data_IF_650374190327
#
_entry.id   IF_650374190327
#
_cell.length_a   1.000
_cell.length_b   1.000
_cell.length_c   1.000
_cell.angle_alpha   90.00
_cell.angle_beta   90.00
_cell.angle_gamma   90.00
#
_symmetry.space_group_name_H-M   'P 1'
#
loop_
_entity.id
_entity.type
_entity.pdbx_description
1 polymer ?
#
# COMPACT_ATOMS: atom_id res chain seq x y z
N UNK A 1 27.36 24.10 -61.81
CA UNK A 1 26.34 22.92 -61.43
C UNK A 1 27.13 21.91 -60.50
N UNK A 2 27.47 22.08 -59.30
CA UNK A 2 28.43 21.00 -58.69
C UNK A 2 28.90 21.31 -57.23
N UNK A 3 28.54 23.05 -57.06
CA UNK A 3 29.62 23.61 -56.05
C UNK A 3 28.58 23.33 -54.52
N UNK A 4 27.03 23.41 -54.49
CA UNK A 4 26.24 23.36 -53.55
C UNK A 4 26.04 22.07 -52.90
N UNK A 5 26.13 20.97 -54.12
CA UNK A 5 25.74 19.51 -52.89
C UNK A 5 27.35 19.38 -51.99
N UNK A 6 28.55 20.23 -51.98
CA UNK A 6 29.76 20.20 -51.33
C UNK A 6 29.77 20.37 -50.27
N UNK A 7 29.08 21.91 -50.28
CA UNK A 7 28.76 22.53 -48.76
C UNK A 7 27.90 21.47 -47.95
N UNK A 8 27.08 21.95 -48.61
CA UNK A 8 25.61 21.18 -47.93
C UNK A 8 26.46 19.32 -47.02
N UNK A 9 27.12 18.53 -47.87
CA UNK A 9 27.86 17.30 -47.12
C UNK A 9 29.18 17.85 -46.48
N UNK A 10 29.94 18.86 -46.62
CA UNK A 10 30.73 19.31 -45.22
C UNK A 10 29.88 19.67 -44.02
N UNK A 11 29.12 20.82 -44.13
CA UNK A 11 28.43 21.13 -42.88
C UNK A 11 27.50 19.91 -42.24
N UNK A 12 26.86 18.91 -42.74
CA UNK A 12 26.48 17.49 -42.09
C UNK A 12 27.51 16.87 -41.69
N UNK A 13 28.80 16.57 -42.20
CA UNK A 13 29.61 15.61 -41.90
C UNK A 13 30.25 16.35 -40.03
N UNK A 14 29.81 17.86 -40.38
CA UNK A 14 30.99 18.64 -39.52
C UNK A 14 30.14 18.39 -38.05
N UNK A 15 28.31 18.73 -38.79
CA UNK A 15 27.14 18.77 -37.52
C UNK A 15 27.30 16.83 -36.88
N UNK A 16 27.65 16.15 -37.54
CA UNK A 16 27.89 15.00 -37.01
C UNK A 16 28.81 14.86 -36.20
N UNK A 17 30.12 15.08 -36.74
CA UNK A 17 31.38 15.14 -35.87
C UNK A 17 31.06 15.82 -34.51
N UNK A 18 30.58 16.90 -33.97
CA UNK A 18 30.24 17.59 -33.45
C UNK A 18 29.26 16.78 -32.44
N UNK A 19 28.60 16.08 -32.86
CA UNK A 19 27.20 15.56 -32.06
C UNK A 19 28.39 14.16 -31.68
N UNK A 20 28.60 13.54 -32.30
CA UNK A 20 29.47 12.12 -31.80
C UNK A 20 30.40 12.45 -30.78
N UNK A 21 30.91 13.54 -31.15
CA UNK A 21 32.09 13.91 -29.95
C UNK A 21 30.99 14.80 -29.02
N UNK A 22 30.67 15.57 -28.91
CA UNK A 22 29.51 15.73 -27.86
C UNK A 22 29.23 14.59 -27.18
N UNK A 23 28.16 13.41 -27.48
CA UNK A 23 27.78 12.78 -27.20
C UNK A 23 29.18 11.71 -26.56
N UNK A 24 30.40 11.78 -26.95
CA UNK A 24 31.43 10.49 -26.54
C UNK A 24 31.87 11.32 -25.08
N UNK A 25 31.71 12.92 -24.75
CA UNK A 25 32.20 13.78 -23.84
C UNK A 25 30.91 13.54 -23.01
N UNK A 26 29.82 13.53 -23.35
CA UNK A 26 28.58 13.14 -22.05
C UNK A 26 29.55 11.67 -21.03
N UNK A 27 30.52 11.48 -21.28
CA UNK A 27 30.39 10.57 -19.61
C UNK A 27 29.66 11.20 -18.79
N UNK A 28 28.49 10.83 -17.91
CA UNK A 28 27.92 11.13 -16.70
C UNK A 28 28.76 11.29 -15.62
N UNK A 29 29.33 12.41 -14.88
CA UNK A 29 29.47 12.92 -13.96
C UNK A 29 29.32 11.62 -12.83
N UNK A 30 30.72 11.54 -12.33
CA UNK A 30 30.18 10.47 -11.25
C UNK A 30 29.10 11.33 -9.96
N UNK A 31 27.76 11.11 -9.94
CA UNK A 31 27.46 11.69 -9.11
C UNK A 31 27.91 11.14 -7.32
N UNK A 32 28.36 12.17 -6.80
CA UNK A 32 29.12 11.75 -5.47
C UNK A 32 27.65 11.33 -4.61
N UNK A 33 27.49 9.58 -3.75
CA UNK A 33 26.98 9.34 -3.29
C UNK A 33 26.45 10.08 -1.93
N UNK A 34 24.97 10.71 -1.99
CA UNK A 34 24.41 11.84 -1.42
C UNK A 34 23.69 10.62 -0.25
N UNK A 35 24.72 10.27 0.97
CA UNK A 35 24.31 9.44 1.53
C UNK A 35 23.75 10.40 2.88
N UNK A 36 22.48 10.55 3.24
CA UNK A 36 21.93 11.13 3.83
C UNK A 36 22.27 10.36 5.86
N UNK A 37 23.30 10.77 6.64
CA UNK A 37 23.25 10.14 7.48
C UNK A 37 23.01 10.76 8.75
N UNK A 38 22.16 12.26 8.79
CA UNK A 38 22.20 12.74 10.27
C UNK A 38 20.50 13.28 10.23
N UNK A 39 19.54 13.48 10.99
CA UNK A 39 18.42 14.27 11.22
C UNK A 39 18.68 15.44 12.04
N UNK A 40 19.10 16.63 11.32
CA UNK A 40 19.15 17.58 12.22
C UNK A 40 17.76 17.79 13.22
N UNK A 41 18.23 18.04 14.47
CA UNK A 41 16.57 18.84 15.47
C UNK A 41 16.20 19.37 14.77
N UNK A 42 14.65 19.94 14.53
CA UNK A 42 13.71 20.41 14.61
C UNK A 42 13.97 22.40 15.19
N UNK A 43 14.49 22.50 16.09
CA UNK A 43 14.90 23.66 16.51
C UNK A 43 16.14 24.20 15.43
N UNK A 44 17.25 23.67 14.73
CA UNK A 44 18.32 23.99 14.33
C UNK A 44 17.66 24.09 12.28
N UNK A 45 16.77 23.16 12.10
CA UNK A 45 16.41 22.78 11.03
C UNK A 45 14.90 24.35 10.91
N UNK A 46 14.51 24.64 11.76
CA UNK A 46 13.57 26.05 11.67
C UNK A 46 14.70 27.24 12.02
N UNK A 47 15.77 27.64 12.41
CA UNK A 47 16.74 28.58 12.21
C UNK A 47 17.39 28.98 11.68
N UNK A 48 17.39 27.30 10.40
CA UNK A 48 18.40 27.13 8.86
C UNK A 48 17.54 27.95 8.32
N UNK A 49 15.69 27.61 8.18
CA UNK A 49 14.99 28.42 7.54
C UNK A 49 14.73 29.62 7.89
N UNK A 50 15.06 30.30 8.49
CA UNK A 50 15.10 31.85 9.13
C UNK A 50 13.47 32.01 9.92
N UNK A 51 13.70 30.85 10.58
CA UNK A 51 12.16 30.47 11.55
C UNK A 51 10.97 30.03 11.07
N UNK A 52 11.22 30.03 9.30
CA UNK A 52 9.76 29.33 8.60
C UNK A 52 9.89 27.56 8.98
N UNK A 53 8.92 27.50 9.38
CA UNK A 53 8.22 25.80 9.63
C UNK A 53 8.22 25.04 8.44
N UNK A 54 7.04 25.97 7.30
CA UNK A 54 7.01 25.50 5.96
C UNK A 54 8.47 25.16 4.75
N UNK A 55 9.27 26.27 5.27
CA UNK A 55 10.52 25.83 4.58
C UNK A 55 11.22 25.22 5.02
N UNK A 56 11.59 25.03 6.27
CA UNK A 56 11.98 24.10 6.94
C UNK A 56 11.72 22.84 6.63
N UNK A 57 10.26 22.64 5.98
CA UNK A 57 10.04 21.10 5.70
C UNK A 57 10.18 21.45 3.89
N UNK A 58 10.02 21.95 3.49
CA UNK A 58 10.41 21.83 2.07
C UNK A 58 11.95 21.76 1.86
N UNK A 59 12.93 22.25 2.39
CA UNK A 59 14.33 21.56 2.46
C UNK A 59 14.59 19.90 3.22
N UNK A 60 13.72 19.85 4.14
CA UNK A 60 14.05 18.28 4.76
C UNK A 60 13.23 17.73 3.44
N UNK A 61 12.45 17.98 3.02
CA UNK A 61 11.99 16.78 1.60
C UNK A 61 12.77 16.75 0.59
N UNK A 62 13.34 18.25 -0.19
CA UNK A 62 14.36 18.25 -0.81
C UNK A 62 15.32 17.36 -0.37
N UNK A 63 15.87 17.18 0.32
CA UNK A 63 17.13 16.44 1.09
C UNK A 63 16.82 14.89 1.00
N UNK A 64 15.74 14.92 1.04
CA UNK A 64 15.04 13.38 1.21
C UNK A 64 14.91 13.17 0.01
N UNK A 65 14.48 13.69 -1.33
CA UNK A 65 14.60 13.41 -2.21
C UNK A 65 16.22 13.56 -3.21
N UNK A 66 16.97 13.90 -2.61
CA UNK A 66 17.83 13.83 -3.09
C UNK A 66 19.03 12.80 -2.98
N UNK A 67 18.27 12.02 -1.67
CA UNK A 67 19.41 10.76 -1.36
C UNK A 67 19.05 9.66 -2.70
N UNK A 68 20.01 9.10 -3.36
CA UNK A 68 19.97 8.47 -4.43
C UNK A 68 18.76 7.19 -3.96
N UNK A 69 18.47 6.74 -5.14
CA UNK A 69 17.45 5.43 -5.36
C UNK A 69 17.90 4.36 -5.28
N UNK A 70 19.40 4.42 -5.02
CA UNK A 70 20.10 3.07 -4.57
C UNK A 70 19.70 2.52 -3.33
N UNK A 71 19.98 1.35 -2.91
CA UNK A 71 19.85 1.00 -1.84
C UNK A 71 20.73 1.55 -1.04
N UNK A 72 19.77 1.78 0.11
CA UNK A 72 20.43 2.69 1.43
C UNK A 72 21.10 1.75 2.32
N UNK A 73 21.97 2.05 3.45
CA UNK A 73 22.74 1.56 4.55
C UNK A 73 21.15 1.99 5.55
N UNK A 74 20.87 1.24 6.61
CA UNK A 74 20.50 1.34 7.75
C UNK A 74 20.02 2.17 8.30
N UNK A 75 21.36 2.85 8.47
CA UNK A 75 21.61 3.90 9.42
C UNK A 75 20.91 5.24 8.53
N UNK A 76 21.19 5.12 7.10
CA UNK A 76 20.60 6.22 6.10
C UNK A 76 19.49 6.02 6.19
N UNK A 77 18.55 5.13 6.04
CA UNK A 77 16.87 4.32 6.08
C UNK A 77 16.79 5.39 7.75
N UNK A 78 17.09 4.86 7.90
CA UNK A 78 16.93 5.73 9.99
C UNK A 78 16.87 7.41 9.83
N UNK A 79 18.12 7.65 9.36
CA UNK A 79 18.04 9.38 9.08
C UNK A 79 16.75 9.66 8.35
N UNK A 80 16.61 9.11 7.07
CA UNK A 80 15.33 9.49 6.21
C UNK A 80 14.33 9.42 6.66
N UNK A 81 14.10 8.46 7.81
CA UNK A 81 12.42 8.09 8.64
C UNK A 81 12.35 9.35 9.26
N UNK A 82 13.72 9.39 10.03
CA UNK A 82 13.79 10.63 11.05
C UNK A 82 13.28 11.98 9.98
N UNK A 83 14.00 12.11 9.21
CA UNK A 83 13.73 13.56 8.40
C UNK A 83 12.49 13.69 8.01
N UNK A 84 11.78 12.59 7.41
CA UNK A 84 10.13 12.94 7.08
C UNK A 84 9.21 12.79 8.25
N UNK A 85 9.25 11.60 9.21
CA UNK A 85 9.03 11.99 10.64
C UNK A 85 8.75 13.99 10.89
N UNK A 86 10.03 14.57 11.05
CA UNK A 86 10.45 15.77 11.26
C UNK A 86 9.54 16.82 9.83
N UNK A 87 9.70 16.75 8.84
CA UNK A 87 9.19 17.38 7.92
C UNK A 87 7.89 17.22 8.22
N UNK A 88 6.95 16.00 8.24
CA UNK A 88 5.41 16.02 8.84
C UNK A 88 5.84 16.47 10.09
N UNK A 89 5.83 16.85 10.99
CA UNK A 89 5.55 17.96 12.12
C UNK A 89 5.45 19.27 11.65
N UNK A 90 6.47 19.23 10.71
CA UNK A 90 6.46 20.56 10.28
C UNK A 90 5.69 21.65 9.66
N UNK A 91 5.71 20.41 8.57
CA UNK A 91 3.86 20.64 7.48
C UNK A 91 3.25 19.00 7.58
N UNK A 92 2.44 18.81 8.25
CA UNK A 92 1.66 17.66 7.84
C UNK A 92 0.84 17.61 6.81
N UNK A 93 0.78 18.74 5.33
CA UNK A 93 -0.23 18.53 4.70
C UNK A 93 0.84 18.72 3.54
N UNK A 94 2.28 18.83 3.74
CA UNK A 94 3.00 18.28 2.63
C UNK A 94 2.94 17.17 2.22
N UNK A 95 2.46 17.04 0.25
CA UNK A 95 2.00 15.82 0.25
C UNK A 95 3.42 14.96 -0.28
N UNK A 96 4.73 15.83 -1.28
CA UNK A 96 5.39 14.96 -1.63
C UNK A 96 6.06 14.07 -0.05
N UNK A 97 6.90 14.63 0.77
CA UNK A 97 6.77 13.64 2.30
C UNK A 97 5.90 12.53 2.44
N UNK A 98 4.52 12.33 2.48
CA UNK A 98 3.61 11.60 2.52
C UNK A 98 4.18 10.47 1.61
N UNK A 99 4.02 10.90 0.21
CA UNK A 99 4.27 10.10 -1.04
C UNK A 99 5.25 9.40 -0.71
N UNK A 100 6.67 9.97 -0.74
CA UNK A 100 7.89 9.62 -0.49
C UNK A 100 7.95 8.43 0.43
N UNK A 101 7.71 8.43 1.38
CA UNK A 101 7.68 8.15 2.69
C UNK A 101 7.03 6.73 2.47
N UNK A 102 5.99 6.29 1.85
CA UNK A 102 4.67 5.49 1.98
C UNK A 102 5.45 4.65 0.74
N UNK A 103 6.25 5.38 -0.05
CA UNK A 103 6.84 4.45 -1.20
C UNK A 103 8.13 3.85 -1.09
N UNK A 104 8.62 4.33 0.04
CA UNK A 104 10.20 3.64 0.63
C UNK A 104 9.94 2.69 2.15
N UNK A 105 9.92 3.71 2.82
CA UNK A 105 10.18 3.34 4.49
C UNK A 105 9.48 2.24 4.66
N UNK A 106 8.08 1.80 4.88
CA UNK A 106 7.49 0.46 5.03
C UNK A 106 8.13 -0.81 4.83
N UNK A 107 8.45 -0.65 3.73
CA UNK A 107 9.21 -1.80 2.53
C UNK A 107 10.76 -2.10 3.07
N UNK A 108 10.85 -1.03 3.80
CA UNK A 108 12.63 -0.99 4.18
C UNK A 108 12.47 -1.25 5.87
N UNK A 109 11.34 -1.67 6.32
CA UNK A 109 10.79 -2.04 7.47
C UNK A 109 10.46 -0.58 8.32
N UNK A 110 10.59 0.56 8.14
CA UNK A 110 10.15 1.77 8.58
C UNK A 110 8.47 2.13 8.46
N UNK A 111 8.04 1.09 9.01
CA UNK A 111 6.71 1.11 9.34
C UNK A 111 6.04 2.01 10.01
N UNK A 112 6.31 2.28 10.97
CA UNK A 112 6.00 3.32 12.23
C UNK A 112 6.08 5.04 11.66
N UNK A 113 7.23 5.28 11.52
CA UNK A 113 7.54 6.52 11.36
C UNK A 113 6.59 6.60 9.62
N UNK A 114 6.12 5.92 8.49
CA UNK A 114 5.35 5.77 7.92
C UNK A 114 3.71 6.31 8.67
N UNK A 115 3.83 5.29 9.32
CA UNK A 115 2.28 5.64 9.73
C UNK A 115 1.84 6.86 10.77
N UNK A 116 3.23 7.26 11.38
CA UNK A 116 3.09 8.55 11.92
C UNK A 116 3.09 9.93 10.91
N UNK A 117 3.61 10.04 9.45
CA UNK A 117 3.58 10.86 8.68
C UNK A 117 2.45 10.64 7.63
N UNK A 118 1.87 9.42 7.75
CA UNK A 118 0.54 8.93 7.01
C UNK A 118 -0.66 9.92 7.68
N UNK A 119 -0.92 9.65 9.25
CA UNK A 119 -2.03 9.73 10.34
C UNK A 119 -1.77 11.52 10.34
N UNK A 120 -0.89 12.17 10.10
CA UNK A 120 -0.18 13.68 10.25
C UNK A 120 -1.45 14.41 8.74
N UNK A 121 -0.84 13.69 7.78
CA UNK A 121 -1.37 13.87 6.57
C UNK A 121 -2.68 13.58 6.50
N UNK A 122 -3.40 12.41 6.94
CA UNK A 122 -4.50 12.34 7.29
C UNK A 122 -5.54 13.22 7.31
N UNK A 123 -5.15 13.67 8.87
CA UNK A 123 -5.45 14.94 10.07
C UNK A 123 -5.80 16.13 9.29
N UNK A 124 -4.53 16.26 8.65
CA UNK A 124 -4.68 17.56 7.61
C UNK A 124 -5.39 17.77 6.04
N UNK A 125 -5.15 16.54 5.27
CA UNK A 125 -5.65 16.79 4.16
C UNK A 125 -7.11 15.91 3.88
N UNK A 126 -7.83 16.70 4.38
CA UNK A 126 -9.00 16.04 4.30
C UNK A 126 -9.97 16.00 3.04
N UNK A 127 -9.23 16.40 2.06
CA UNK A 127 -9.70 15.96 0.93
C UNK A 127 -8.86 15.02 -0.33
N UNK A 128 -8.04 14.64 0.38
CA UNK A 128 -6.91 13.58 -0.21
C UNK A 128 -6.98 11.73 0.49
N UNK A 129 -7.61 11.23 -0.56
CA UNK A 129 -7.95 10.13 -0.30
C UNK A 129 -6.70 9.22 -0.41
N UNK A 130 -5.81 9.60 -0.60
CA UNK A 130 -4.31 8.62 -0.95
C UNK A 130 -3.70 8.73 0.67
N UNK A 131 -3.63 9.61 1.19
CA UNK A 131 -3.00 9.42 2.85
C UNK A 131 -3.79 8.87 3.71
N UNK A 132 -5.39 8.23 4.00
CA UNK A 132 -5.64 7.76 4.65
C UNK A 132 -5.73 5.78 4.02
N UNK A 133 -5.90 6.06 2.93
CA UNK A 133 -6.10 5.04 1.62
C UNK A 133 -3.97 3.96 2.15
N UNK A 134 -3.44 4.70 1.92
CA UNK A 134 -2.03 4.02 2.53
C UNK A 134 -1.67 3.91 4.01
N UNK A 135 -2.34 4.66 4.78
CA UNK A 135 -2.17 4.08 5.71
C UNK A 135 -2.96 3.18 5.86
N UNK A 136 -4.26 2.65 5.46
CA UNK A 136 -4.99 1.45 5.72
C UNK A 136 -4.28 0.43 5.11
N UNK A 137 -3.71 0.40 3.68
CA UNK A 137 -3.21 -0.68 3.28
C UNK A 137 -1.88 -1.30 4.10
N UNK A 138 -0.84 -0.16 4.87
CA UNK A 138 0.13 -0.34 5.88
C UNK A 138 -0.42 -1.60 6.71
N UNK A 139 -1.68 -1.25 7.24
CA UNK A 139 -2.15 -1.67 8.73
C UNK A 139 -1.86 -3.17 7.99
N UNK A 140 -2.82 -3.56 6.54
CA UNK A 140 -3.24 -4.69 6.38
C UNK A 140 -1.61 -5.55 5.72
N UNK A 141 -1.33 -4.95 5.02
CA UNK A 141 0.18 -5.82 4.22
C UNK A 141 1.79 -6.03 5.40
N UNK A 142 1.76 -4.83 5.96
CA UNK A 142 2.90 -5.02 6.90
C UNK A 142 2.10 -5.58 8.35
N UNK A 143 1.18 -5.11 9.17
CA UNK A 143 1.13 -5.39 10.20
C UNK A 143 -0.32 -6.57 10.58
N UNK A 144 -0.94 -6.86 9.30
CA UNK A 144 -1.58 -7.69 9.34
C UNK A 144 -3.25 -6.94 10.03
N UNK A 145 -3.36 -6.04 10.52
CA UNK A 145 -4.34 -5.48 11.12
C UNK A 145 -5.85 -5.10 9.74
N UNK A 146 -6.50 -6.14 9.90
CA UNK A 146 -7.40 -6.34 8.83
C UNK A 146 -8.72 -4.89 9.23
N UNK A 147 -8.85 -4.96 10.56
CA UNK A 147 -9.90 -3.94 11.30
C UNK A 147 -8.99 -2.37 11.03
N UNK A 148 -7.47 -2.40 11.11
CA UNK A 148 -7.27 -1.27 11.02
C UNK A 148 -7.40 -0.19 9.61
N UNK A 149 -7.18 -1.27 8.86
CA UNK A 149 -6.89 -0.85 7.14
C UNK A 149 -8.24 -0.45 6.53
N UNK A 150 -9.77 -1.41 7.55
CA UNK A 150 -10.82 -1.17 7.39
C UNK A 150 -11.53 0.45 7.61
N UNK A 151 -11.27 1.05 9.14
CA UNK A 151 -11.25 1.95 9.21
C UNK A 151 -10.73 3.08 8.34
N UNK A 152 -9.79 2.84 8.27
CA UNK A 152 -8.66 3.95 7.46
C UNK A 152 -9.17 4.36 6.22
N UNK A 153 -9.68 2.99 5.31
CA UNK A 153 -10.21 2.62 4.12
C UNK A 153 -11.51 3.55 3.81
N UNK A 154 -12.29 3.49 5.19
CA UNK A 154 -13.76 4.22 4.89
C UNK A 154 -13.52 5.96 5.20
N UNK A 155 -12.28 6.03 6.09
CA UNK A 155 -11.81 7.26 6.12
C UNK A 155 -11.61 7.99 4.41
N UNK A 156 -10.54 7.52 4.12
CA UNK A 156 -10.53 7.93 2.63
C UNK A 156 -11.55 7.51 1.49
N UNK A 157 -13.11 6.77 2.10
CA UNK A 157 -13.73 6.80 1.34
C UNK A 157 -14.89 7.76 1.40
N UNK A 158 -14.95 8.46 2.46
CA UNK A 158 -15.43 10.18 2.82
C UNK A 158 -14.51 11.32 2.61
N UNK A 159 -13.29 11.10 2.51
CA UNK A 159 -12.91 11.96 1.70
C UNK A 159 -12.84 11.91 0.24
N UNK A 160 -13.37 11.14 -0.63
CA UNK A 160 -13.86 10.78 -2.05
C UNK A 160 -14.19 11.77 -2.57
N UNK A 161 -14.52 12.67 -3.30
CA UNK A 161 -15.21 13.67 -3.85
C UNK A 161 -16.71 13.22 -4.89
N UNK A 162 -16.45 11.96 -6.04
CA UNK A 162 -17.23 11.01 -6.60
C UNK A 162 -17.68 10.26 -6.19
N UNK A 163 -18.96 9.71 -6.34
CA UNK A 163 -19.42 8.49 -5.87
C UNK A 163 -19.14 7.11 -5.98
N UNK A 164 -18.06 6.93 -7.27
CA UNK A 164 -17.50 6.02 -7.75
C UNK A 164 -15.88 5.60 -7.11
N UNK A 165 -15.66 6.68 -7.19
CA UNK A 165 -14.62 6.36 -6.07
C UNK A 165 -14.69 5.94 -4.60
N UNK A 166 -15.73 6.55 -4.15
CA UNK A 166 -16.03 6.25 -2.93
C UNK A 166 -15.94 4.54 -2.68
N UNK A 167 -17.45 4.11 -3.54
CA UNK A 167 -17.87 3.35 -3.81
C UNK A 167 -16.61 2.18 -3.94
N UNK A 168 -15.69 2.45 -4.93
CA UNK A 168 -14.33 1.74 -5.35
C UNK A 168 -13.78 1.52 -4.03
N UNK A 169 -13.17 2.81 -3.36
CA UNK A 169 -12.59 2.25 -2.03
C UNK A 169 -13.24 1.98 -0.98
N UNK A 170 -14.54 1.74 -0.90
CA UNK A 170 -15.27 0.90 0.28
C UNK A 170 -15.34 -0.60 -0.69
N UNK A 171 -15.15 -1.14 -1.29
CA UNK A 171 -15.28 -2.49 -2.11
C UNK A 171 -13.85 -2.95 -1.82
N UNK A 172 -12.99 -2.12 -1.83
CA UNK A 172 -11.20 -2.51 -1.32
C UNK A 172 -11.34 -2.51 -0.11
N UNK A 173 -11.63 -1.94 0.98
CA UNK A 173 -11.66 -1.73 2.31
C UNK A 173 -12.34 -2.84 3.03
N UNK A 174 -13.55 -3.17 2.17
CA UNK A 174 -14.35 -4.74 2.65
C UNK A 174 -12.90 -5.88 2.28
N UNK A 175 -12.74 -5.88 1.21
CA UNK A 175 -12.04 -6.83 0.70
C UNK A 175 -10.60 -6.70 1.70
N UNK A 176 -10.06 -5.99 2.53
CA UNK A 176 -8.80 -6.19 3.31
C UNK A 176 -9.90 -6.31 4.66
N UNK A 177 -10.97 -6.34 5.38
CA UNK A 177 -11.60 -7.57 5.74
C UNK A 177 -11.63 -8.19 6.02
N UNK A 178 -11.62 -9.15 4.82
CA UNK A 178 -11.64 -10.65 3.99
C UNK A 178 -10.73 -11.28 4.95
N UNK A 179 -9.41 -10.52 4.27
CA UNK A 179 -8.07 -10.87 4.34
C UNK A 179 -7.61 -11.11 6.11
N UNK A 180 -8.08 -10.22 6.90
CA UNK A 180 -8.34 -10.72 8.11
C UNK A 180 -8.38 -12.33 8.89
N UNK A 181 -8.05 -12.44 10.21
CA UNK A 181 -8.32 -13.52 10.75
C UNK A 181 -9.60 -13.61 11.61
N UNK A 182 -10.31 -12.69 11.05
CA UNK A 182 -12.30 -12.84 11.78
C UNK A 182 -12.85 -12.91 10.64
N UNK A 183 -13.34 -13.71 10.45
CA UNK A 183 -14.76 -14.23 9.62
C UNK A 183 -15.78 -13.73 10.30
N UNK A 184 -16.30 -13.46 11.07
CA UNK A 184 -16.98 -13.38 11.97
C UNK A 184 -17.33 -11.93 12.10
N UNK A 185 -16.17 -11.48 12.61
CA UNK A 185 -16.47 -9.59 12.21
C UNK A 185 -16.58 -8.87 11.00
N UNK A 186 -15.77 -9.92 9.83
CA UNK A 186 -15.94 -9.22 8.52
C UNK A 186 -17.30 -9.23 8.18
N UNK A 187 -17.81 -10.58 8.38
CA UNK A 187 -18.98 -10.43 7.89
C UNK A 187 -20.10 -9.75 8.90
N UNK A 188 -19.86 -9.27 9.39
CA UNK A 188 -20.55 -7.84 10.48
C UNK A 188 -21.08 -6.94 9.93
N UNK A 189 -19.43 -6.59 9.88
CA UNK A 189 -19.23 -5.21 9.19
C UNK A 189 -19.22 -4.98 7.84
N UNK A 190 -18.96 -6.34 6.88
CA UNK A 190 -19.52 -5.54 5.88
C UNK A 190 -21.24 -5.85 5.35
N UNK A 191 -21.64 -6.72 6.20
CA UNK A 191 -23.15 -6.69 6.02
C UNK A 191 -23.67 -5.06 6.15
N UNK A 192 -22.92 -4.64 7.31
CA UNK A 192 -23.27 -3.24 7.83
C UNK A 192 -23.23 -2.51 6.59
N UNK A 193 -21.85 -2.79 6.19
CA UNK A 193 -21.78 -1.64 4.87
C UNK A 193 -22.90 -1.72 3.31
N UNK A 194 -22.90 -2.80 3.16
CA UNK A 194 -23.95 -3.29 2.25
C UNK A 194 -25.47 -2.62 2.93
N UNK A 195 -25.71 -2.34 3.90
CA UNK A 195 -27.17 -2.06 4.33
C UNK A 195 -27.03 -0.86 4.01
N UNK A 196 -25.82 0.13 4.48
CA UNK A 196 -25.70 1.59 4.04
C UNK A 196 -25.45 2.60 2.34
N UNK A 197 -25.32 0.88 1.43
CA UNK A 197 -24.96 0.98 0.00
C UNK A 197 -26.14 1.14 -0.21
N UNK A 198 -26.05 2.71 -1.03
CA UNK A 198 -27.58 2.98 -2.72
C UNK A 198 -26.87 2.15 -3.41
N UNK A 199 -25.88 1.72 -4.24
CA UNK A 199 -25.39 1.02 -5.45
C UNK A 199 -26.06 -0.74 -4.91
N UNK A 200 -27.13 -0.64 -5.73
CA UNK A 200 -27.63 -2.67 -5.65
C UNK A 200 -26.56 -3.60 -6.10
N UNK A 201 -25.66 -3.08 -6.95
CA UNK A 201 -24.69 -3.76 -7.81
C UNK A 201 -23.65 -4.24 -6.53
N UNK A 202 -22.95 -3.19 -6.06
CA UNK A 202 -22.27 -2.97 -5.08
C UNK A 202 -22.41 -3.92 -4.26
N UNK A 203 -24.02 -3.53 -3.02
CA UNK A 203 -25.07 -4.27 -2.11
C UNK A 203 -24.64 -5.57 -2.28
N UNK A 204 -24.98 -6.29 -3.69
CA UNK A 204 -25.05 -7.52 -4.43
C UNK A 204 -23.51 -8.00 -4.28
N UNK A 205 -22.81 -7.85 -4.00
CA UNK A 205 -21.44 -8.25 -4.27
C UNK A 205 -20.71 -8.40 -3.18
N UNK A 206 -21.18 -6.96 -2.15
CA UNK A 206 -20.85 -7.39 -0.67
C UNK A 206 -21.49 -8.49 0.47
N UNK A 207 -23.01 -8.52 -0.08
CA UNK A 207 -23.16 -10.05 0.38
C UNK A 207 -22.81 -11.06 -0.11
N UNK A 208 -22.36 -10.95 -1.76
CA UNK A 208 -21.69 -12.21 -1.46
C UNK A 208 -20.27 -12.70 -0.63
N UNK A 209 -20.10 -11.56 -0.49
CA UNK A 209 -18.83 -11.70 0.04
C UNK A 209 -18.84 -12.22 2.29
N UNK A 210 -19.97 -11.26 2.48
CA UNK A 210 -20.83 -11.87 3.72
C UNK A 210 -20.79 -13.37 3.57
N UNK A 211 -21.62 -14.02 2.64
CA UNK A 211 -21.91 -15.31 2.39
C UNK A 211 -20.48 -16.21 2.24
N UNK A 212 -19.61 -16.04 1.52
CA UNK A 212 -18.43 -16.14 1.76
C UNK A 212 -17.55 -16.57 3.17
N UNK A 213 -17.98 -15.33 4.34
CA UNK A 213 -17.02 -15.62 5.35
C UNK A 213 -17.94 -16.38 6.25
N UNK A 214 -19.42 -16.51 6.02
CA UNK A 214 -20.27 -17.23 6.56
C UNK A 214 -19.85 -19.04 5.95
N UNK A 215 -19.46 -18.86 4.89
CA UNK A 215 -19.17 -20.62 4.93
C UNK A 215 -17.60 -20.73 5.43
N UNK A 216 -16.62 -19.77 5.65
CA UNK A 216 -15.62 -20.01 6.36
C UNK A 216 -15.75 -20.10 7.60
N UNK A 217 -17.13 -20.18 8.47
CA UNK A 217 -17.01 -19.92 9.43
C UNK A 217 -18.01 -21.87 9.96
N UNK A 218 -18.58 -22.06 9.36
CA UNK A 218 -19.41 -23.63 9.06
C UNK A 218 -17.88 -24.53 8.75
N UNK A 219 -17.26 -23.76 7.44
CA UNK A 219 -16.25 -25.04 7.53
C UNK A 219 -15.05 -25.13 8.64
N UNK A 220 -14.87 -24.04 9.41
CA UNK A 220 -14.01 -23.99 10.47
C UNK A 220 -14.86 -24.93 11.92
N UNK A 221 -15.92 -24.52 11.92
CA UNK A 221 -17.07 -25.36 13.11
C UNK A 221 -16.76 -26.99 12.06
N UNK A 222 -16.92 -27.16 11.34
CA UNK A 222 -16.39 -29.08 10.61
C UNK A 222 -15.50 -29.38 11.01
N UNK A 223 -14.04 -28.36 10.82
CA UNK A 223 -12.99 -28.59 10.90
C UNK A 223 -12.37 -29.15 12.73
N UNK A 224 -12.87 -27.98 13.36
CA UNK A 224 -13.12 -28.04 15.02
C UNK A 224 -13.81 -29.71 15.50
N UNK A 225 -15.20 -29.77 15.09
CA UNK A 225 -16.10 -30.66 15.06
C UNK A 225 -15.53 -32.31 14.98
N UNK A 226 -14.62 -32.42 13.62
CA UNK A 226 -13.07 -33.37 13.08
C UNK A 226 -12.39 -33.09 13.70
N UNK A 227 -11.49 -32.31 14.62
CA UNK A 227 -10.45 -32.20 15.10
C UNK A 227 -11.00 -32.77 17.02
N UNK A 228 -11.49 -33.02 17.08
CA UNK A 228 -12.34 -33.20 18.44
C UNK A 228 -12.83 -34.65 18.17
N UNK A 229 -13.15 -35.03 17.34
CA UNK A 229 -13.73 -36.63 17.23
C UNK A 229 -12.73 -37.35 16.87
N UNK A 230 -11.28 -37.22 16.32
CA UNK A 230 -10.33 -37.37 15.33
C UNK A 230 -9.08 -37.60 16.40
N UNK A 231 -9.21 -36.49 17.30
CA UNK A 231 -7.90 -36.05 18.20
C UNK A 231 -6.97 -35.52 17.43
N UNK A 232 -6.88 -35.14 15.96
CA UNK A 232 -6.24 -34.29 14.90
C UNK A 232 -6.74 -33.14 13.88
N UNK A 233 -6.52 -31.99 13.36
CA UNK A 233 -6.70 -31.63 12.37
C UNK A 233 -7.25 -32.61 11.03
N UNK A 234 -7.84 -32.11 10.07
CA UNK A 234 -7.75 -32.85 8.59
C UNK A 234 -6.89 -32.29 7.90
N UNK A 235 -6.11 -33.09 7.42
CA UNK A 235 -5.51 -32.58 6.31
C UNK A 235 -5.33 -31.65 5.19
N UNK A 236 -6.78 -31.82 4.92
CA UNK A 236 -7.47 -31.17 3.99
C UNK A 236 -8.89 -31.22 4.05
N UNK A 237 -9.82 -30.12 3.78
CA UNK A 237 -11.07 -30.36 3.67
C UNK A 237 -12.01 -31.29 3.04
N UNK A 238 -11.64 -31.84 1.69
CA UNK A 238 -11.97 -33.04 1.48
C UNK A 238 -11.84 -34.15 2.41
N UNK A 239 -11.55 -34.57 3.51
CA UNK A 239 -11.57 -35.46 4.43
C UNK A 239 -12.83 -34.99 5.34
N UNK A 240 -13.66 -33.81 5.23
CA UNK A 240 -14.60 -33.59 5.76
C UNK A 240 -15.59 -34.01 5.30
N UNK A 241 -15.52 -34.35 4.19
CA UNK A 241 -16.76 -34.85 3.03
C UNK A 241 -16.39 -36.52 3.17
N UNK A 242 -15.28 -36.52 3.26
CA UNK A 242 -15.29 -38.73 2.81
C UNK A 242 -15.62 -38.92 4.46
N UNK A 243 -15.44 -38.12 5.36
CA UNK A 243 -15.70 -38.65 6.91
C UNK A 243 -17.37 -38.63 7.64
N UNK A 244 -17.84 -37.35 6.73
CA UNK A 244 -19.19 -36.95 6.77
C UNK A 244 -19.62 -35.80 7.25
N UNK A 245 -18.36 -35.52 7.97
CA UNK A 245 -18.77 -34.35 8.69
C UNK A 245 -19.36 -32.93 8.27
N UNK A 246 -19.69 -33.23 6.66
CA UNK A 246 -20.68 -31.57 5.73
C UNK A 246 -20.76 -33.25 4.35
N UNK A 247 -21.74 -32.86 3.58
CA UNK A 247 -22.25 -32.95 2.50
C UNK A 247 -21.63 -33.10 1.51
N UNK A 248 -21.30 -31.65 1.48
CA UNK A 248 -20.63 -31.30 0.44
C UNK A 248 -19.77 -30.06 0.36
N UNK A 249 -18.49 -30.21 -0.09
CA UNK A 249 -17.67 -28.77 0.06
C UNK A 249 -18.16 -27.61 -0.58
N UNK A 250 -18.37 -26.52 0.11
CA UNK A 250 -19.01 -25.36 -0.93
C UNK A 250 -18.22 -24.35 -1.57
N UNK A 251 -19.00 -24.00 -2.61
CA UNK A 251 -17.62 -23.23 -3.77
C UNK A 251 -17.53 -22.11 -2.80
N UNK A 252 -16.79 -20.74 -3.99
CA UNK A 252 -16.99 -19.37 -3.55
C UNK A 252 -17.97 -18.89 -4.13
N UNK A 253 -19.16 -17.83 -3.40
CA UNK A 253 -20.18 -17.67 -3.92
C UNK A 253 -19.71 -16.15 -5.04
N UNK A 254 -18.63 -16.20 -4.69
CA UNK A 254 -17.88 -14.84 -5.99
C UNK A 254 -17.29 -15.51 -7.26
N UNK A 255 -16.82 -17.15 -7.18
CA UNK A 255 -15.69 -18.08 -7.59
C UNK A 255 -14.51 -17.83 -8.01
N UNK A 256 -13.69 -16.64 -7.04
CA UNK A 256 -12.10 -15.72 -7.27
C UNK A 256 -11.73 -16.64 -6.30
N UNK A 257 -11.80 -17.67 -5.18
CA UNK A 257 -10.57 -18.32 -4.25
C UNK A 257 -11.70 -19.85 -4.13
N UNK A 258 -10.42 -20.36 -4.01
CA UNK A 258 -10.92 -21.89 -2.85
C UNK A 258 -10.47 -21.40 -1.76
N UNK A 259 -11.49 -22.30 -0.99
CA UNK A 259 -11.35 -22.62 0.57
C UNK A 259 -10.14 -23.77 0.98
N UNK A 260 -9.38 -23.31 1.98
CA UNK A 260 -8.42 -24.18 2.57
C UNK A 260 -8.11 -24.19 4.00
N UNK A 261 -7.64 -25.22 4.55
CA UNK A 261 -7.03 -25.18 5.74
C UNK A 261 -5.87 -24.74 5.70
N UNK A 262 -5.13 -23.00 6.31
CA UNK A 262 -4.02 -22.36 6.51
C UNK A 262 -3.53 -23.70 7.61
N UNK A 263 -1.98 -23.36 7.87
CA UNK A 263 -0.98 -23.18 8.57
C UNK A 263 -1.14 -23.37 9.78
N UNK A 264 -1.87 -22.14 10.41
CA UNK A 264 -2.23 -21.82 11.62
C UNK A 264 -3.41 -22.89 12.11
N UNK A 265 -4.37 -24.18 11.64
CA UNK A 265 -5.30 -24.78 11.65
C UNK A 265 -6.43 -24.31 11.62
N UNK A 266 -6.48 -23.47 10.76
CA UNK A 266 -7.75 -22.23 10.26
C UNK A 266 -8.07 -22.65 9.14
N UNK A 267 -9.49 -22.30 8.61
CA UNK A 267 -10.37 -22.01 7.35
C UNK A 267 -9.83 -20.61 7.12
N UNK A 268 -9.44 -20.39 5.78
CA UNK A 268 -9.18 -19.41 5.16
C UNK A 268 -9.26 -19.78 3.52
N UNK A 269 -8.74 -19.10 2.93
CA UNK A 269 -9.01 -18.76 0.85
C UNK A 269 -7.85 -18.66 0.60
N UNK A 270 -7.24 -19.22 -0.97
CA UNK A 270 -6.77 -18.71 -1.77
C UNK A 270 -6.85 -17.99 -3.34
N UNK A 271 -6.61 -16.97 -3.41
CA UNK A 271 -7.18 -16.78 -5.01
C UNK A 271 -6.99 -17.52 -5.68
N UNK A 272 -8.09 -18.72 -6.77
CA UNK A 272 -8.00 -18.80 -7.66
C UNK A 272 -7.19 -18.54 -9.14
N UNK A 273 -5.74 -19.23 -9.48
CA UNK A 273 -5.45 -19.04 -10.59
C UNK A 273 -6.18 -18.98 -11.93
N UNK A 274 -6.56 -18.02 -12.51
CA UNK A 274 -7.26 -17.91 -13.36
C UNK A 274 -6.12 -18.86 -14.89
#
# INVERSE_FOLDING_TARGET
MNHDLSFGTIAGLLGLAVFLGGHDFRRPLPVPEIVLSVAAPIPLQVIAAAGDRYLAANVAVWRVLMTGAQPLPRDSLAALARVQEDASFLNPGHEDNYTTATALLPWEGFVEPTQTVLRRATETRKTDVYAPFFYGFNQIHFLGDAKGAYEYGRIAASYARDEGTRQALLGISASWLERGNDPALASQVIAVLASELRDPDLKAQLMQRVERQQRILRLQEAVDAYRQSRGRAPDRLEALVAEGFIATLPQDPLGTVVFRILPNGRVGFRAQKK
#
